data_IF_562502950809
#
_entry.id   IF_562502950809
#
_cell.length_a   1.000
_cell.length_b   1.000
_cell.length_c   1.000
_cell.angle_alpha   90.00
_cell.angle_beta   90.00
_cell.angle_gamma   90.00
#
_symmetry.space_group_name_H-M   'P 1'
#
loop_
_entity.id
_entity.type
_entity.pdbx_description
1 polymer ?
#
# COMPACT_ATOMS: atom_id res chain seq x y z
N UNK A 1 10.72 -4.92 -10.68
CA UNK A 1 10.55 -5.90 -9.54
C UNK A 1 9.98 -6.82 -10.59
N UNK A 2 9.99 -8.13 -10.33
CA UNK A 2 9.22 -9.43 -11.06
C UNK A 2 8.09 -10.10 -10.33
N UNK A 3 6.88 -9.75 -10.37
CA UNK A 3 6.04 -10.36 -9.77
C UNK A 3 5.74 -11.53 -10.09
N UNK A 4 6.16 -12.04 -11.25
CA UNK A 4 6.21 -13.37 -11.95
C UNK A 4 6.85 -14.15 -10.75
N UNK A 5 8.00 -13.87 -10.69
CA UNK A 5 8.94 -14.58 -9.70
C UNK A 5 8.68 -14.33 -8.47
N UNK A 6 7.59 -13.53 -7.76
CA UNK A 6 7.36 -13.36 -6.17
C UNK A 6 5.87 -14.22 -6.18
N UNK A 7 5.01 -14.12 -7.60
CA UNK A 7 4.34 -15.33 -7.69
C UNK A 7 4.53 -17.37 -7.48
N UNK A 8 5.43 -17.05 -8.23
CA UNK A 8 6.44 -18.68 -8.29
C UNK A 8 7.07 -18.88 -6.88
N UNK A 9 7.43 -18.17 -6.05
CA UNK A 9 7.83 -18.70 -4.63
C UNK A 9 7.26 -18.52 -3.85
N UNK A 10 5.62 -18.14 -3.89
CA UNK A 10 4.07 -18.28 -3.61
C UNK A 10 3.94 -19.61 -3.62
N UNK A 11 3.78 -20.05 -5.34
CA UNK A 11 3.79 -21.09 -5.64
C UNK A 11 4.25 -22.65 -5.30
N UNK A 12 5.77 -22.37 -5.15
CA UNK A 12 6.81 -23.34 -4.41
C UNK A 12 6.20 -23.08 -2.76
N UNK A 13 6.04 -22.38 -2.29
CA UNK A 13 5.89 -22.61 -0.68
C UNK A 13 4.51 -22.94 -0.70
N UNK A 14 3.58 -23.01 -1.33
CA UNK A 14 2.20 -23.89 -1.50
C UNK A 14 2.45 -25.24 -1.49
N UNK A 15 2.98 -25.90 -2.16
CA UNK A 15 3.40 -27.19 -2.61
C UNK A 15 4.24 -28.02 -1.41
N UNK A 16 4.83 -26.99 -0.51
CA UNK A 16 5.55 -27.62 0.18
C UNK A 16 4.70 -28.23 1.68
N UNK A 17 3.72 -26.80 1.70
CA UNK A 17 3.10 -26.71 2.65
C UNK A 17 1.35 -27.98 2.57
N UNK A 18 1.05 -27.90 1.19
CA UNK A 18 -0.03 -28.89 1.08
C UNK A 18 -0.16 -30.19 1.65
N UNK A 19 -1.34 -30.32 2.27
CA UNK A 19 -1.81 -31.43 2.87
C UNK A 19 -2.84 -32.13 1.82
N UNK A 20 -3.00 -33.29 1.32
CA UNK A 20 -3.60 -33.59 0.87
C UNK A 20 -4.88 -34.32 1.38
N UNK A 21 -4.53 -35.04 2.30
CA UNK A 21 -5.35 -35.61 3.46
C UNK A 21 -6.81 -34.59 3.60
N UNK A 22 -6.87 -33.15 3.43
CA UNK A 22 -7.55 -32.12 3.64
C UNK A 22 -8.74 -31.80 2.88
N UNK A 23 -8.61 -32.37 2.09
CA UNK A 23 -9.80 -33.03 0.92
C UNK A 23 -10.13 -31.36 0.24
N UNK A 24 -9.25 -30.08 -0.05
CA UNK A 24 -9.54 -29.27 -0.80
C UNK A 24 -7.96 -29.27 -2.02
N UNK A 25 -8.64 -28.49 -3.05
CA UNK A 25 -7.86 -28.21 -4.66
C UNK A 25 -7.13 -27.92 -4.44
N UNK A 26 -5.86 -28.33 -4.38
CA UNK A 26 -4.28 -27.59 -4.48
C UNK A 26 -4.57 -26.25 -5.13
N UNK A 27 -5.11 -26.04 -6.45
CA UNK A 27 -5.39 -24.90 -6.90
C UNK A 27 -5.53 -23.49 -5.99
N UNK A 28 -6.87 -23.59 -5.16
CA UNK A 28 -7.56 -22.85 -4.14
C UNK A 28 -6.61 -22.86 -3.03
N UNK A 29 -5.95 -23.47 -2.64
CA UNK A 29 -4.41 -23.43 -1.00
C UNK A 29 -3.57 -22.29 -2.17
N UNK A 30 -3.01 -23.07 -3.12
CA UNK A 30 -1.64 -22.35 -3.75
C UNK A 30 -2.50 -20.69 -3.81
N UNK A 31 -3.42 -20.55 -4.47
CA UNK A 31 -3.99 -18.86 -4.97
C UNK A 31 -3.71 -18.15 -3.61
N UNK A 32 -4.17 -18.43 -2.36
CA UNK A 32 -3.31 -17.26 -1.66
C UNK A 32 -2.17 -17.29 -1.32
N UNK A 33 -1.33 -18.00 -1.00
CA UNK A 33 0.53 -18.35 -1.17
C UNK A 33 0.87 -17.34 -2.15
N UNK A 34 0.45 -17.90 -3.35
CA UNK A 34 0.79 -16.42 -4.65
C UNK A 34 0.13 -15.11 -4.49
N UNK A 35 -0.63 -14.95 -3.85
CA UNK A 35 -1.44 -13.49 -3.30
C UNK A 35 -0.34 -13.02 -2.09
N UNK A 36 -0.08 -13.59 -1.33
CA UNK A 36 0.83 -13.47 -0.29
C UNK A 36 2.14 -12.95 -0.63
N UNK A 37 2.69 -13.85 -1.74
CA UNK A 37 3.93 -13.66 -1.78
C UNK A 37 4.04 -12.66 -2.78
N UNK A 38 2.71 -11.71 -4.00
CA UNK A 38 3.19 -10.64 -4.25
C UNK A 38 2.52 -9.24 -3.70
N UNK A 39 2.11 -9.77 -2.87
CA UNK A 39 1.55 -8.86 -2.01
C UNK A 39 2.86 -8.13 -1.04
N UNK A 40 3.36 -8.87 -0.50
CA UNK A 40 4.22 -9.04 0.01
C UNK A 40 5.32 -8.34 -0.73
N UNK A 41 6.33 -8.54 -1.71
CA UNK A 41 6.88 -7.94 -2.59
C UNK A 41 6.30 -6.48 -2.83
N UNK A 42 4.82 -6.41 -3.50
CA UNK A 42 4.60 -4.54 -3.31
C UNK A 42 5.16 -4.17 -2.62
N UNK A 43 4.51 -4.48 -1.19
CA UNK A 43 4.72 -4.23 0.32
C UNK A 43 6.58 -3.62 0.44
N UNK A 44 7.02 -4.64 -0.08
CA UNK A 44 8.31 -4.29 0.70
C UNK A 44 9.29 -3.35 -1.02
N UNK A 45 8.49 -3.08 -1.74
CA UNK A 45 9.23 -2.47 -2.90
C UNK A 45 8.51 -1.69 -3.76
N UNK A 46 6.87 -1.58 -3.39
CA UNK A 46 6.52 -0.64 -4.81
C UNK A 46 6.65 0.92 -4.16
N UNK A 47 6.99 1.34 -3.14
CA UNK A 47 7.29 2.89 -2.85
C UNK A 47 8.78 3.08 -2.86
N UNK A 48 9.13 4.11 -3.29
CA UNK A 48 10.67 4.68 -3.51
C UNK A 48 10.73 4.55 -1.36
N UNK A 49 10.14 5.56 -0.70
CA UNK A 49 10.03 5.34 0.47
C UNK A 49 9.43 4.10 0.83
N UNK A 50 10.41 2.97 1.44
CA UNK A 50 10.05 2.24 2.44
C UNK A 50 9.60 2.41 3.63
N UNK A 51 8.22 1.50 3.73
CA UNK A 51 7.63 1.82 5.00
C UNK A 51 7.26 0.52 5.82
N UNK A 52 7.16 0.04 6.55
CA UNK A 52 6.94 -0.74 7.66
C UNK A 52 5.99 -2.12 7.59
N UNK A 53 5.76 -2.82 7.06
CA UNK A 53 4.53 -3.37 6.73
C UNK A 53 3.20 -3.14 7.64
N UNK A 54 3.42 -3.43 9.29
CA UNK A 54 2.57 -2.99 10.35
C UNK A 54 2.44 -1.83 10.06
N UNK A 55 2.96 -0.37 9.53
CA UNK A 55 2.54 1.34 9.61
C UNK A 55 2.19 1.21 8.21
N UNK A 56 2.19 0.32 7.00
CA UNK A 56 1.39 0.13 5.86
C UNK A 56 -0.02 -0.52 5.68
N UNK A 57 -0.32 -1.50 6.74
CA UNK A 57 -1.03 -1.73 7.07
C UNK A 57 -2.46 -0.70 7.79
N UNK A 58 -1.85 0.34 8.45
CA UNK A 58 -2.68 1.43 8.83
C UNK A 58 -3.01 2.30 7.99
N UNK A 59 -1.88 2.61 7.03
CA UNK A 59 -2.12 3.71 6.16
C UNK A 59 -3.74 2.72 4.90
N UNK A 60 -3.50 1.54 4.86
CA UNK A 60 -4.59 0.93 4.17
C UNK A 60 -5.53 1.35 4.46
N UNK A 61 -5.57 0.93 6.43
CA UNK A 61 -6.94 0.95 6.96
C UNK A 61 -7.61 2.29 7.06
N UNK A 62 -6.60 3.49 6.62
CA UNK A 62 -6.82 4.86 7.33
C UNK A 62 -7.49 5.24 5.44
N UNK A 63 -6.86 4.98 4.32
CA UNK A 63 -7.77 4.94 3.17
C UNK A 63 -8.87 4.37 3.06
N UNK A 64 -9.16 3.07 3.74
CA UNK A 64 -10.10 2.45 3.46
C UNK A 64 -11.82 3.32 4.41
N UNK A 65 -11.08 3.96 5.58
CA UNK A 65 -12.13 4.53 5.87
C UNK A 65 -12.67 5.69 5.52
N UNK A 66 -11.36 6.24 5.21
CA UNK A 66 -11.28 7.95 3.96
C UNK A 66 -12.51 7.50 3.17
N UNK A 67 -12.03 6.52 2.35
CA UNK A 67 -13.10 6.44 0.72
C UNK A 67 -14.79 6.29 1.60
N UNK A 68 -15.18 4.93 2.72
CA UNK A 68 -15.94 5.27 3.12
C UNK A 68 -16.97 6.05 3.70
N UNK A 69 -16.02 6.55 4.14
CA UNK A 69 -16.45 8.01 4.54
C UNK A 69 -16.99 9.14 3.89
N UNK A 70 -15.88 9.17 2.76
CA UNK A 70 -16.34 10.71 1.81
C UNK A 70 -17.74 9.88 0.74
N UNK A 71 -17.88 8.10 0.53
CA UNK A 71 -18.96 7.73 -0.03
C UNK A 71 -20.55 8.47 0.70
N UNK A 72 -19.78 8.31 1.63
CA UNK A 72 -21.57 8.26 2.87
C UNK A 72 -21.79 10.08 2.89
N UNK A 73 -20.89 10.69 3.14
CA UNK A 73 -20.79 12.28 3.71
C UNK A 73 -20.35 13.40 2.66
N UNK A 74 -19.72 13.01 1.36
CA UNK A 74 -19.33 13.51 0.45
C UNK A 74 -18.24 15.01 1.27
N UNK A 75 -17.63 14.12 1.78
CA UNK A 75 -16.70 15.28 2.36
C UNK A 75 -15.63 14.43 2.58
N UNK A 76 -14.27 14.86 3.06
CA UNK A 76 -13.21 14.49 3.51
C UNK A 76 -13.42 14.28 5.51
N UNK A 77 -12.87 13.16 5.90
CA UNK A 77 -12.90 12.74 7.49
C UNK A 77 -12.31 13.64 8.14
N UNK A 78 -12.44 14.56 9.28
CA UNK A 78 -11.57 14.87 10.06
C UNK A 78 -10.10 13.68 10.68
N UNK A 79 -9.38 14.36 11.46
CA UNK A 79 -8.45 13.60 12.28
C UNK A 79 -9.05 12.63 13.08
N UNK A 80 -10.09 13.43 13.87
CA UNK A 80 -10.80 12.99 14.81
C UNK A 80 -11.58 11.97 14.70
N UNK A 81 -12.40 12.28 13.41
CA UNK A 81 -13.16 11.01 12.67
C UNK A 81 -12.52 10.14 12.21
N UNK A 82 -11.42 10.36 11.72
CA UNK A 82 -10.52 9.06 11.33
C UNK A 82 -10.15 7.88 12.62
N UNK A 83 -10.01 8.89 13.38
CA UNK A 83 -9.28 7.92 15.11
C UNK A 83 -10.76 7.56 15.73
N UNK A 84 -11.86 7.55 15.59
CA UNK A 84 -12.78 6.88 15.77
C UNK A 84 -13.31 5.61 14.76
N UNK A 85 -13.28 6.40 13.86
CA UNK A 85 -13.33 4.79 12.68
C UNK A 85 -12.40 4.11 12.96
N UNK A 86 -11.16 4.09 12.79
CA UNK A 86 -9.75 2.83 12.51
C UNK A 86 -9.57 2.74 14.11
N UNK A 87 -9.81 3.50 14.96
CA UNK A 87 -9.06 3.31 16.17
C UNK A 87 -7.43 3.86 16.12
N UNK A 88 -7.05 4.32 15.60
CA UNK A 88 -5.49 4.63 15.53
C UNK A 88 -5.44 6.22 16.27
N UNK A 89 -4.10 6.26 16.46
CA UNK A 89 -3.75 7.47 17.27
C UNK A 89 -4.02 8.66 16.69
N UNK A 90 -3.89 10.04 17.12
CA UNK A 90 -4.23 11.02 16.09
C UNK A 90 -2.87 11.31 15.69
N UNK A 91 -2.18 11.10 16.51
CA UNK A 91 -0.37 11.51 15.88
C UNK A 91 0.38 10.50 15.18
N UNK A 92 -0.19 9.08 15.42
CA UNK A 92 0.12 8.07 13.98
C UNK A 92 -0.71 8.53 13.03
N UNK A 93 -1.61 8.89 12.79
CA UNK A 93 -2.47 9.52 11.28
C UNK A 93 -2.51 10.66 11.03
N UNK A 94 -1.38 11.71 11.73
CA UNK A 94 -0.65 12.76 11.35
C UNK A 94 0.29 12.59 10.82
N UNK A 95 1.28 11.40 11.56
CA UNK A 95 2.35 10.91 10.46
C UNK A 95 2.75 10.17 9.55
N UNK A 96 1.48 9.62 9.35
CA UNK A 96 1.28 8.67 7.87
C UNK A 96 0.71 9.35 7.22
N UNK A 97 -0.37 10.35 7.26
CA UNK A 97 -0.74 11.33 6.19
C UNK A 97 0.48 11.62 5.17
N UNK A 98 1.73 12.32 5.44
CA UNK A 98 2.76 12.69 5.36
C UNK A 98 3.31 11.76 4.63
N UNK A 99 3.57 10.44 4.49
CA UNK A 99 3.79 9.75 3.67
C UNK A 99 2.87 9.58 2.84
N UNK A 100 1.85 9.60 2.45
CA UNK A 100 0.20 9.07 1.39
C UNK A 100 0.71 10.37 -0.11
N UNK A 101 1.02 11.24 0.57
CA UNK A 101 1.40 12.31 -0.51
C UNK A 101 2.62 11.91 -1.62
N UNK A 102 1.82 12.33 -2.29
CA UNK A 102 2.69 11.87 -3.86
C UNK A 102 3.79 12.73 -3.91
N UNK A 103 5.08 11.71 -4.28
CA UNK A 103 6.26 12.37 -4.07
C UNK A 103 6.91 13.04 -5.93
N UNK A 104 7.02 14.35 -5.55
CA UNK A 104 7.79 14.84 -6.57
C UNK A 104 9.11 14.65 -7.28
N UNK A 105 9.41 14.73 -8.44
CA UNK A 105 10.42 14.41 -8.91
C UNK A 105 11.26 16.26 -8.86
N UNK A 106 12.28 15.94 -8.47
CA UNK A 106 13.09 17.22 -8.81
C UNK A 106 13.40 17.66 -10.22
N UNK A 107 13.22 16.86 -11.05
CA UNK A 107 13.30 17.13 -12.53
C UNK A 107 12.06 17.64 -12.68
N UNK A 108 11.19 17.80 -12.20
CA UNK A 108 9.93 18.42 -12.35
C UNK A 108 9.99 19.74 -13.03
N UNK A 109 9.26 20.41 -13.68
CA UNK A 109 9.13 21.40 -14.12
C UNK A 109 8.45 22.33 -13.13
N UNK A 110 8.86 23.33 -13.34
CA UNK A 110 7.60 23.95 -12.16
C UNK A 110 6.52 25.31 -13.09
N UNK A 111 5.21 24.64 -12.77
CA UNK A 111 4.21 25.28 -13.28
C UNK A 111 3.70 24.59 -14.54
N UNK A 112 4.15 23.00 -14.62
CA UNK A 112 3.50 22.50 -15.80
C UNK A 112 4.28 22.65 -17.31
N UNK A 113 5.01 23.72 -17.84
CA UNK A 113 5.57 24.14 -18.95
C UNK A 113 6.94 23.19 -19.33
N UNK A 114 7.07 22.82 -20.05
CA UNK A 114 8.26 21.91 -20.66
C UNK A 114 9.44 22.89 -20.64
N UNK A 115 9.15 23.93 -21.08
CA UNK A 115 10.19 25.40 -20.76
C UNK A 115 10.62 25.84 -19.85
N UNK A 116 9.99 25.43 -18.55
CA UNK A 116 10.15 26.08 -17.26
C UNK A 116 11.38 25.95 -16.72
N UNK A 117 11.75 26.31 -15.26
CA UNK A 117 12.82 26.16 -14.58
C UNK A 117 12.61 24.72 -14.07
N UNK A 118 13.29 23.82 -13.65
CA UNK A 118 13.03 22.39 -12.91
C UNK A 118 13.30 23.00 -11.09
N UNK A 119 12.81 22.28 -10.49
CA UNK A 119 12.47 22.09 -9.24
C UNK A 119 14.04 22.61 -8.63
N UNK A 120 15.40 21.37 -9.14
CA UNK A 120 16.53 21.19 -8.95
C UNK A 120 17.20 22.64 -8.97
N UNK A 121 16.87 23.43 -9.78
CA UNK A 121 17.47 24.94 -9.73
C UNK A 121 16.84 25.78 -9.23
N UNK A 122 15.61 25.59 -8.48
CA UNK A 122 15.32 26.47 -6.92
C UNK A 122 15.42 26.16 -5.78
N UNK A 123 15.93 25.03 -5.40
CA UNK A 123 16.07 24.43 -4.24
C UNK A 123 17.72 24.19 -4.04
#
# INVERSE_FOLDING_TARGET
>A
MDLIAAGTEGLIKSVDKFDVTRGTVFLTYAGWWIKQCIYNTIYAHGEEIRLPISQRLIVIKILDATNKFLQTHSRNPSVEELVELTGVDAAQIDFLSQYSNKLLSIDDFIGGDEEGNQLCDVI
#
